data_IF_510563960496
#
_entry.id   IF_510563960496
#
_cell.length_a   1.000
_cell.length_b   1.000
_cell.length_c   1.000
_cell.angle_alpha   90.00
_cell.angle_beta   90.00
_cell.angle_gamma   90.00
#
_symmetry.space_group_name_H-M   'P 1'
#
loop_
_entity.id
_entity.type
_entity.pdbx_description
1 polymer ?
#
# COMPACT_ATOMS: atom_id res chain seq x y z
N UNK A 1 -2.53 13.27 6.63
CA UNK A 1 -3.63 12.89 5.69
C UNK A 1 -2.72 12.67 4.71
N UNK A 2 -3.00 11.03 3.61
CA UNK A 2 -2.20 10.64 3.21
C UNK A 2 -2.56 10.96 1.92
N UNK A 3 -2.28 10.22 0.46
CA UNK A 3 -2.75 9.92 -0.75
C UNK A 3 -3.29 8.64 -0.85
N UNK A 4 -4.42 8.63 -1.71
CA UNK A 4 -5.04 6.82 -2.08
C UNK A 4 -3.74 6.73 -3.27
N UNK A 5 -3.53 5.79 -3.67
CA UNK A 5 -2.80 5.27 -4.46
C UNK A 5 -2.93 3.69 -5.09
N UNK A 6 -3.22 3.60 -5.97
CA UNK A 6 -3.52 2.37 -6.90
C UNK A 6 -2.14 2.09 -6.72
N UNK A 7 -2.12 0.47 -6.55
CA UNK A 7 -0.95 -1.12 -6.74
C UNK A 7 -1.53 -2.01 -6.93
N UNK A 8 -0.46 -2.75 -7.21
CA UNK A 8 -0.77 -4.63 -7.81
C UNK A 8 -1.63 -5.11 -6.65
N UNK A 9 -2.56 -5.85 -7.45
CA UNK A 9 -3.10 -6.90 -6.17
C UNK A 9 -2.40 -7.79 -5.89
N UNK A 10 -1.13 -8.29 -6.06
CA UNK A 10 -0.22 -9.15 -5.23
C UNK A 10 1.63 -8.31 -4.73
N UNK A 11 1.14 -6.94 -4.80
CA UNK A 11 2.64 -5.80 -4.65
C UNK A 11 2.83 -5.92 -3.01
N UNK A 12 3.58 -6.10 -2.76
CA UNK A 12 3.74 -5.78 -1.19
C UNK A 12 3.90 -6.85 -0.35
N UNK A 13 3.91 -6.28 1.23
CA UNK A 13 3.96 -7.81 2.50
C UNK A 13 3.00 -6.98 3.49
N UNK A 14 2.58 -8.30 3.47
CA UNK A 14 1.32 -7.82 4.33
C UNK A 14 1.89 -7.92 6.38
N UNK A 15 1.35 -7.24 6.84
CA UNK A 15 2.00 -6.92 8.31
C UNK A 15 0.91 -6.50 9.23
N UNK A 16 0.75 -7.18 10.44
CA UNK A 16 0.05 -6.84 11.59
C UNK A 16 0.64 -6.14 13.06
N UNK A 17 0.39 -4.67 12.89
CA UNK A 17 0.81 -3.79 14.38
C UNK A 17 -0.54 -3.41 14.40
N UNK A 18 -0.24 -3.70 15.98
CA UNK A 18 -1.63 -3.08 17.29
C UNK A 18 -3.34 -3.64 16.24
N UNK A 19 -3.45 -4.64 16.52
CA UNK A 19 -4.37 -5.47 15.39
C UNK A 19 -4.84 -4.90 14.13
N UNK A 20 -4.33 -3.71 13.49
CA UNK A 20 -4.14 -3.37 11.90
C UNK A 20 -3.49 -3.82 11.29
N UNK A 21 -3.95 -3.97 10.28
CA UNK A 21 -3.42 -4.76 8.39
C UNK A 21 -3.02 -3.97 8.31
N UNK A 22 -1.44 -3.98 7.76
CA UNK A 22 -0.47 -2.65 6.87
C UNK A 22 -0.38 -3.61 5.21
N UNK A 23 -0.13 -2.61 4.32
CA UNK A 23 0.88 -3.50 3.13
C UNK A 23 2.31 -2.36 3.35
N UNK A 24 3.09 -3.15 3.46
CA UNK A 24 4.16 -2.60 3.17
C UNK A 24 4.23 -2.78 1.71
N UNK A 25 4.50 -1.92 0.89
CA UNK A 25 4.88 -1.63 -0.42
C UNK A 25 6.26 -0.41 -0.43
N UNK A 26 7.12 -0.95 -2.18
CA UNK A 26 8.19 -0.10 -2.03
C UNK A 26 7.68 0.78 -3.08
N UNK A 27 8.22 2.01 -3.68
CA UNK A 27 7.51 3.61 -3.66
C UNK A 27 7.56 3.30 -5.48
N UNK A 28 8.27 2.25 -6.18
CA UNK A 28 8.11 1.91 -7.59
C UNK A 28 7.02 0.70 -7.97
N UNK A 29 6.42 0.50 -7.07
CA UNK A 29 5.57 -0.50 -7.13
C UNK A 29 3.98 0.49 -7.12
N UNK A 30 3.98 2.17 -7.12
CA UNK A 30 3.35 2.62 -7.02
C UNK A 30 2.84 3.03 -8.73
N UNK A 31 1.63 2.42 -9.16
CA UNK A 31 0.57 2.55 -10.05
C UNK A 31 0.16 4.13 -11.11
N UNK A 32 -0.78 4.62 -9.75
CA UNK A 32 -1.04 6.10 -9.78
C UNK A 32 -1.41 6.67 -8.39
N UNK A 33 -1.75 7.77 -8.59
CA UNK A 33 -2.46 8.69 -7.47
C UNK A 33 -3.63 8.91 -7.64
N UNK A 34 -5.01 8.51 -6.57
CA UNK A 34 -6.23 8.64 -7.09
C UNK A 34 -6.37 10.33 -6.53
N UNK A 35 -7.43 10.79 -7.22
CA UNK A 35 -8.17 12.36 -7.03
C UNK A 35 -9.79 12.16 -6.33
#
# INVERSE_FOLDING_TARGET
KGDTVLIGKYSGTEIKIDDVEYTIIREDEVLAIVE
#
